data_IF_998176940604
#
_entry.id   IF_998176940604
#
_cell.length_a   1.000
_cell.length_b   1.000
_cell.length_c   1.000
_cell.angle_alpha   90.00
_cell.angle_beta   90.00
_cell.angle_gamma   90.00
#
_symmetry.space_group_name_H-M   'P 1'
#
loop_
_entity.id
_entity.type
_entity.pdbx_description
1 polymer ?
#
# COMPACT_ATOMS: atom_id res chain seq x y z
N UNK A 1 -4.18 26.15 11.28
CA UNK A 1 -5.23 25.50 11.64
C UNK A 1 -6.41 25.04 10.39
N UNK A 2 -5.96 23.91 9.63
CA UNK A 2 -6.96 23.70 8.39
C UNK A 2 -7.13 22.27 8.47
N UNK A 3 -7.74 22.04 9.68
CA UNK A 3 -8.13 20.08 9.92
C UNK A 3 -9.79 19.99 9.72
N UNK A 4 -10.28 21.28 9.97
CA UNK A 4 -12.31 21.32 9.84
C UNK A 4 -12.46 20.56 8.47
N UNK A 5 -12.40 20.58 7.21
CA UNK A 5 -13.10 20.66 6.03
C UNK A 5 -12.87 18.80 5.49
N UNK A 6 -12.52 18.10 6.32
CA UNK A 6 -12.06 16.64 5.10
C UNK A 6 -13.48 15.91 5.64
N UNK A 7 -14.37 16.37 6.66
CA UNK A 7 -15.44 16.09 6.49
C UNK A 7 -16.80 15.50 5.62
N UNK A 8 -16.77 15.80 4.04
CA UNK A 8 -17.42 16.04 3.39
C UNK A 8 -16.93 15.18 2.04
N UNK A 9 -15.46 15.60 1.30
CA UNK A 9 -14.82 14.57 0.63
C UNK A 9 -15.68 13.35 -0.45
N UNK A 10 -15.86 13.46 -0.96
CA UNK A 10 -16.06 12.51 -1.87
C UNK A 10 -15.02 11.34 -2.53
N UNK A 11 -15.14 10.16 -2.96
CA UNK A 11 -13.84 9.43 -3.70
C UNK A 11 -13.52 10.17 -4.49
N UNK A 12 -14.11 11.06 -5.42
CA UNK A 12 -13.65 11.39 -6.66
C UNK A 12 -12.82 12.56 -6.43
N UNK A 13 -13.41 13.29 -5.29
CA UNK A 13 -12.55 14.78 -4.96
C UNK A 13 -11.26 14.00 -4.01
N UNK A 14 -11.45 13.16 -3.73
CA UNK A 14 -10.12 12.34 -2.77
C UNK A 14 -9.18 11.95 -3.60
N UNK A 15 -9.45 11.04 -4.80
CA UNK A 15 -8.95 10.82 -6.20
C UNK A 15 -7.83 11.86 -7.05
N UNK A 16 -8.77 13.18 -7.09
CA UNK A 16 -8.30 14.58 -7.96
C UNK A 16 -7.40 14.70 -6.82
N UNK A 17 -7.58 15.24 -5.14
CA UNK A 17 -6.19 15.40 -4.33
C UNK A 17 -4.83 14.52 -4.36
N UNK A 18 -5.27 13.40 -4.92
CA UNK A 18 -4.16 12.52 -4.52
C UNK A 18 -3.78 12.08 -5.88
N UNK A 19 -3.97 12.26 -6.94
CA UNK A 19 -3.25 12.27 -8.19
C UNK A 19 -2.21 13.74 -8.68
N UNK A 20 -3.13 14.79 -7.65
CA UNK A 20 -2.41 15.64 -8.11
C UNK A 20 -0.94 16.42 -6.44
N UNK A 21 -1.02 15.33 -6.00
CA UNK A 21 0.15 15.40 -4.57
C UNK A 21 -0.19 16.35 -3.61
N UNK A 22 -1.68 16.44 -3.35
CA UNK A 22 -2.26 17.51 -2.27
C UNK A 22 -2.33 16.97 -1.22
N UNK A 23 -2.02 14.86 -0.85
CA UNK A 23 -2.27 14.65 0.71
C UNK A 23 -0.81 14.94 1.20
N UNK A 24 -0.97 14.35 2.36
CA UNK A 24 0.23 14.11 3.10
C UNK A 24 1.15 13.14 2.48
N UNK A 25 2.64 13.40 2.68
CA UNK A 25 3.55 12.53 2.36
C UNK A 25 3.28 11.94 0.42
N UNK A 26 2.79 12.49 -0.02
CA UNK A 26 2.78 13.38 -1.53
C UNK A 26 4.19 13.77 -1.97
N UNK A 27 4.57 13.39 -3.29
CA UNK A 27 4.19 12.97 -3.98
C UNK A 27 4.78 10.89 -3.94
N UNK A 28 3.38 10.24 -3.89
CA UNK A 28 3.47 8.84 -3.22
C UNK A 28 4.79 7.89 -4.31
N UNK A 29 4.74 8.19 -5.43
CA UNK A 29 5.71 7.19 -6.26
C UNK A 29 7.13 7.90 -6.03
N UNK A 30 7.60 8.90 -6.22
CA UNK A 30 8.66 8.94 -6.27
C UNK A 30 9.28 9.02 -4.60
N UNK A 31 8.20 9.04 -3.43
CA UNK A 31 8.69 8.53 -1.75
C UNK A 31 8.95 6.98 -2.00
N UNK A 32 8.43 6.61 -2.30
CA UNK A 32 8.56 5.04 -2.65
C UNK A 32 9.69 4.66 -3.65
N UNK A 33 9.99 5.05 -4.15
CA UNK A 33 11.22 4.99 -5.30
C UNK A 33 12.32 5.95 -4.90
N UNK A 34 12.64 6.73 -3.48
CA UNK A 34 13.39 6.71 -2.89
C UNK A 34 13.93 6.01 -2.07
N UNK A 35 12.91 5.13 -1.28
CA UNK A 35 13.21 3.37 -0.55
C UNK A 35 13.77 2.71 -1.47
N UNK A 36 13.15 2.43 -2.70
CA UNK A 36 13.90 1.70 -3.63
C UNK A 36 14.84 1.41 -4.32
N UNK A 37 15.50 2.69 -4.36
CA UNK A 37 16.79 3.16 -4.80
C UNK A 37 18.06 3.17 -3.59
N UNK A 38 17.48 2.20 -2.49
CA UNK A 38 18.29 2.11 -1.15
C UNK A 38 17.98 1.01 -1.01
N UNK A 39 17.13 -0.33 -1.62
CA UNK A 39 17.02 -1.25 -1.48
C UNK A 39 17.81 -2.34 -1.31
N UNK A 40 19.37 -1.77 -2.11
CA UNK A 40 20.94 -2.60 -1.49
C UNK A 40 21.24 -2.25 -0.50
N UNK A 41 20.86 -1.25 0.40
CA UNK A 41 21.36 -0.97 1.45
C UNK A 41 21.41 -1.96 2.65
N UNK A 42 22.43 -2.83 3.25
CA UNK A 42 22.19 -3.84 4.44
C UNK A 42 21.29 -3.63 5.09
N UNK A 43 20.95 -2.60 5.72
CA UNK A 43 20.37 -1.85 6.93
C UNK A 43 18.66 -1.28 5.71
N UNK A 44 18.36 -1.76 4.65
CA UNK A 44 16.98 -1.56 5.01
C UNK A 44 16.41 -2.73 3.36
N UNK A 45 14.77 -3.15 4.43
CA UNK A 45 14.55 -4.39 3.60
C UNK A 45 13.15 -3.16 3.37
N UNK A 46 13.27 -3.66 1.88
CA UNK A 46 11.79 -3.46 1.13
C UNK A 46 11.30 -4.50 0.37
N UNK A 47 9.75 -4.45 1.24
CA UNK A 47 8.77 -5.33 0.70
C UNK A 47 7.58 -4.91 -0.04
N UNK A 48 7.09 -5.62 -0.44
CA UNK A 48 5.52 -5.48 -1.33
C UNK A 48 4.50 -5.49 -0.64
N UNK A 49 3.57 -5.35 -0.37
CA UNK A 49 1.69 -5.15 0.33
C UNK A 49 1.52 -6.44 -0.49
N UNK A 50 1.87 -7.08 -1.77
CA UNK A 50 1.21 -7.99 -2.87
C UNK A 50 1.52 -8.94 -2.03
N UNK A 51 3.28 -8.89 -1.98
CA UNK A 51 4.03 -10.52 -1.51
C UNK A 51 3.51 -10.52 -0.24
N UNK A 52 3.57 -9.84 0.62
CA UNK A 52 2.38 -10.52 2.28
C UNK A 52 1.10 -11.13 1.79
N UNK A 53 0.59 -10.47 1.19
CA UNK A 53 -1.20 -11.41 0.97
C UNK A 53 -0.40 -12.61 0.16
N UNK A 54 0.07 -13.06 -1.15
CA UNK A 54 0.10 -13.68 -1.44
C UNK A 54 1.29 -14.92 -0.48
N UNK A 55 2.46 -14.34 -0.06
CA UNK A 55 3.19 -15.12 0.51
C UNK A 55 3.68 -15.42 1.51
N UNK A 56 2.50 -14.54 2.35
CA UNK A 56 3.61 -14.66 3.78
C UNK A 56 4.17 -14.99 4.37
N UNK A 57 4.57 -16.38 4.69
CA UNK A 57 5.40 -17.08 5.43
C UNK A 57 7.01 -16.77 4.61
N UNK A 58 6.86 -16.73 3.03
CA UNK A 58 7.86 -16.27 2.85
C UNK A 58 8.66 -14.80 2.89
N UNK A 59 7.64 -13.92 3.31
CA UNK A 59 8.08 -12.44 3.69
C UNK A 59 8.51 -12.80 5.05
N UNK A 60 8.39 -13.13 5.78
CA UNK A 60 8.57 -13.12 7.20
C UNK A 60 10.00 -13.56 7.13
N UNK A 61 10.22 -15.19 6.65
CA UNK A 61 11.74 -15.53 6.67
C UNK A 61 12.53 -14.44 6.01
N UNK A 62 12.36 -13.81 5.08
CA UNK A 62 12.62 -12.50 4.49
C UNK A 62 13.21 -11.72 5.71
N UNK A 63 12.46 -11.12 6.70
CA UNK A 63 12.14 -9.77 7.69
C UNK A 63 13.18 -11.17 8.41
N UNK A 64 13.10 -12.15 9.06
CA UNK A 64 14.10 -12.42 9.94
C UNK A 64 15.37 -12.99 9.57
N UNK A 65 15.62 -13.40 8.50
CA UNK A 65 17.01 -12.87 7.77
C UNK A 65 17.69 -11.71 7.57
N UNK A 66 16.99 -10.70 7.19
CA UNK A 66 17.54 -9.57 7.39
C UNK A 66 17.64 -8.83 9.19
N UNK A 67 16.56 -9.17 9.73
CA UNK A 67 17.28 -9.14 11.43
C UNK A 67 18.23 -9.95 11.81
N UNK A 68 18.73 -10.30 11.15
CA UNK A 68 19.58 -12.00 11.34
C UNK A 68 19.75 -12.78 13.11
N UNK A 69 17.98 -13.56 12.73
CA UNK A 69 17.04 -14.26 13.12
C UNK A 69 17.14 -15.35 12.36
N UNK A 70 17.03 -16.52 13.48
CA UNK A 70 16.54 -17.97 12.80
C UNK A 70 14.84 -18.34 13.96
N UNK A 71 14.01 -18.98 12.98
CA UNK A 71 12.66 -19.39 13.78
C UNK A 71 12.72 -20.77 12.98
N UNK A 72 12.12 -21.69 13.91
CA UNK A 72 11.62 -23.07 13.04
C UNK A 72 10.55 -22.78 12.30
N UNK A 73 10.16 -23.82 11.23
CA UNK A 73 9.07 -23.61 10.17
C UNK A 73 7.78 -23.34 11.13
N UNK A 74 7.68 -24.28 12.20
CA UNK A 74 6.67 -24.33 12.97
C UNK A 74 6.14 -22.72 14.09
N UNK A 75 7.28 -22.19 14.07
CA UNK A 75 7.32 -20.90 14.76
C UNK A 75 6.77 -19.79 13.38
N UNK A 76 7.40 -19.97 12.24
CA UNK A 76 7.19 -19.24 11.63
C UNK A 76 5.42 -19.31 10.94
N UNK A 77 5.21 -20.68 10.83
CA UNK A 77 3.88 -20.67 10.43
C UNK A 77 2.31 -20.44 11.60
N UNK A 78 3.14 -20.31 13.04
CA UNK A 78 2.63 -20.05 14.33
C UNK A 78 2.23 -18.37 13.75
N UNK A 79 3.41 -18.01 13.50
CA UNK A 79 3.45 -16.21 12.80
C UNK A 79 2.62 -15.47 11.76
N UNK A 80 2.33 -16.42 10.73
CA UNK A 80 1.65 -16.21 9.49
C UNK A 80 0.32 -16.26 10.02
N UNK A 81 -0.33 -17.87 10.60
CA UNK A 81 -1.42 -17.72 11.37
C UNK A 81 -1.78 -16.50 11.95
N UNK A 82 -1.04 -16.02 13.11
CA UNK A 82 -1.28 -14.83 13.62
C UNK A 82 -1.62 -13.62 13.13
N UNK A 83 -0.61 -13.52 11.83
CA UNK A 83 -0.77 -12.32 11.03
C UNK A 83 -1.83 -12.57 9.89
N UNK A 84 -2.41 -13.57 9.96
CA UNK A 84 -3.49 -13.74 8.83
C UNK A 84 -4.28 -12.86 8.73
N UNK A 85 -5.25 -11.98 7.88
CA UNK A 85 -5.78 -10.70 7.93
C UNK A 85 -7.41 -11.01 8.96
N UNK A 86 -7.82 -12.05 9.05
CA UNK A 86 -9.12 -12.72 9.74
C UNK A 86 -8.57 -12.38 11.10
N UNK A 87 -7.47 -12.90 11.63
CA UNK A 87 -7.20 -13.34 12.64
C UNK A 87 -6.80 -11.49 13.51
N UNK A 88 -5.60 -11.04 12.87
CA UNK A 88 -5.13 -9.61 13.23
C UNK A 88 -6.75 -8.62 13.10
N UNK A 89 -7.65 -9.00 12.43
CA UNK A 89 -8.48 -7.87 11.99
C UNK A 89 -9.44 -7.97 13.18
N UNK A 90 -10.13 -9.15 14.31
CA UNK A 90 -10.51 -10.05 15.27
C UNK A 90 -9.04 -9.12 16.54
N UNK A 91 -8.03 -8.83 16.55
CA UNK A 91 -6.81 -8.42 17.31
C UNK A 91 -7.41 -7.03 17.92
N UNK A 92 -8.28 -6.61 19.38
CA UNK A 92 -8.53 -5.22 19.45
C UNK A 92 -7.31 -4.58 20.01
N UNK A 93 -6.03 -4.69 19.85
CA UNK A 93 -4.54 -4.30 19.92
C UNK A 93 -4.26 -3.51 19.03
N UNK A 94 -4.32 -4.12 17.60
CA UNK A 94 -4.07 -3.58 16.71
C UNK A 94 -5.56 -2.93 15.35
N UNK A 95 -6.24 -3.67 15.61
CA UNK A 95 -8.01 -3.00 14.99
C UNK A 95 -8.26 -1.92 16.46
N UNK A 96 -8.10 -1.47 16.99
CA UNK A 96 -8.32 -0.38 17.68
C UNK A 96 -8.59 0.95 16.99
N UNK A 97 -9.46 1.87 16.39
CA UNK A 97 -9.94 2.99 16.18
C UNK A 97 -10.27 3.57 17.65
N UNK A 98 -8.89 5.03 17.50
CA UNK A 98 -9.74 5.67 18.21
C UNK A 98 -11.12 5.99 18.01
N UNK A 99 -11.50 6.23 18.96
CA UNK A 99 -13.11 7.03 19.28
C UNK A 99 -13.10 8.65 18.92
N UNK A 100 -14.21 8.84 18.40
CA UNK A 100 -13.99 10.34 17.86
C UNK A 100 -14.52 11.16 18.96
N UNK A 101 -13.94 12.44 18.61
CA UNK A 101 -14.47 13.70 19.35
C UNK A 101 -15.45 12.95 20.76
N UNK A 102 -16.56 12.48 20.77
CA UNK A 102 -17.94 12.13 21.14
C UNK A 102 -17.96 10.95 21.77
N UNK A 103 -16.60 9.99 21.75
CA UNK A 103 -16.25 8.82 22.22
C UNK A 103 -17.41 7.56 21.74
N UNK A 104 -18.10 8.42 20.65
CA UNK A 104 -18.64 7.14 19.51
C UNK A 104 -17.72 6.64 18.81
N UNK A 105 -17.85 4.91 18.78
CA UNK A 105 -17.40 4.28 17.78
C UNK A 105 -17.65 4.26 16.25
N UNK A 106 -16.57 5.16 15.58
CA UNK A 106 -17.20 5.34 13.93
C UNK A 106 -17.24 3.84 13.77
N UNK A 107 -18.50 3.68 13.00
CA UNK A 107 -18.81 2.26 12.61
C UNK A 107 -17.27 1.64 11.43
N UNK A 108 -16.05 2.46 10.77
CA UNK A 108 -15.33 2.47 10.29
C UNK A 108 -14.37 1.08 11.39
N UNK A 109 -13.07 0.30 10.33
CA UNK A 109 -12.54 -0.21 11.39
C UNK A 109 -11.16 0.28 10.51
N UNK A 110 -9.89 0.07 11.32
CA UNK A 110 -8.98 0.38 10.91
C UNK A 110 -7.86 -0.93 9.90
N UNK A 111 -8.44 -2.21 10.28
CA UNK A 111 -8.25 -2.90 9.35
C UNK A 111 -9.88 -3.58 8.77
N UNK A 112 -9.68 -3.05 7.27
CA UNK A 112 -10.99 -3.31 6.29
C UNK A 112 -10.83 -4.34 6.02
N UNK A 113 -10.38 -4.41 4.43
CA UNK A 113 -10.37 -6.04 3.46
C UNK A 113 -9.38 -6.55 3.55
N UNK A 114 -8.15 -6.01 3.51
CA UNK A 114 -6.86 -7.40 3.71
C UNK A 114 -6.86 -7.63 2.03
N UNK A 115 -6.93 -7.30 1.16
CA UNK A 115 -7.25 -7.52 0.05
C UNK A 115 -6.06 -6.61 -1.24
N UNK A 116 -5.45 -7.24 -2.35
CA UNK A 116 -4.99 -6.09 -3.43
C UNK A 116 -5.82 -5.81 -4.48
N UNK A 117 -5.93 -5.17 -5.23
CA UNK A 117 -6.32 -5.03 -6.82
C UNK A 117 -8.50 -4.44 -6.61
N UNK A 118 -8.31 -4.54 -5.30
CA UNK A 118 -9.81 -3.65 -4.96
C UNK A 118 -10.67 -2.40 -5.21
N UNK A 119 -9.30 -1.28 -5.92
CA UNK A 119 -9.10 -0.04 -6.99
C UNK A 119 -10.63 -0.36 -7.70
N UNK A 120 -10.16 -1.25 -8.70
CA UNK A 120 -11.27 -1.57 -9.41
C UNK A 120 -12.52 -1.34 -9.27
N UNK A 121 -12.97 -2.04 -8.56
CA UNK A 121 -14.54 -1.66 -8.11
C UNK A 121 -15.07 -0.49 -7.09
N UNK A 122 -13.97 0.43 -7.31
CA UNK A 122 -14.23 1.90 -7.00
C UNK A 122 -14.40 3.25 -7.51
N UNK A 123 -13.87 2.74 -8.25
CA UNK A 123 -13.20 3.65 -9.65
C UNK A 123 -14.07 3.35 -10.64
N UNK A 124 -14.58 4.37 -11.51
CA UNK A 124 -15.09 4.39 -12.41
C UNK A 124 -14.37 4.62 -13.65
N UNK A 125 -14.92 4.55 -15.01
CA UNK A 125 -14.49 4.27 -16.04
C UNK A 125 -13.06 4.99 -16.65
N UNK A 126 -13.99 6.60 -16.25
CA UNK A 126 -12.89 8.17 -15.86
C UNK A 126 -11.75 8.16 -15.08
N UNK A 127 -12.27 7.37 -13.96
CA UNK A 127 -10.95 7.09 -12.98
C UNK A 127 -9.85 6.00 -13.55
N UNK A 128 -10.36 5.21 -13.60
CA UNK A 128 -9.22 4.08 -14.50
C UNK A 128 -8.52 4.84 -15.32
N UNK A 129 -9.73 5.00 -16.07
CA UNK A 129 -8.26 5.97 -17.65
C UNK A 129 -6.98 6.69 -16.87
N UNK A 130 -7.85 7.72 -15.87
CA UNK A 130 -7.05 8.84 -15.14
C UNK A 130 -5.49 8.05 -14.30
N UNK A 131 -6.17 6.70 -13.87
CA UNK A 131 -5.09 6.44 -13.15
C UNK A 131 -4.19 5.50 -13.90
N UNK A 132 -4.54 4.88 -14.72
CA UNK A 132 -3.36 4.20 -15.86
C UNK A 132 -2.76 5.69 -16.33
N UNK A 133 -3.26 6.82 -17.02
CA UNK A 133 -2.24 7.69 -17.27
C UNK A 133 -1.43 8.70 -15.80
N UNK A 134 -1.84 8.53 -15.09
CA UNK A 134 -1.08 8.61 -13.55
C UNK A 134 0.15 7.92 -13.06
N UNK A 135 -0.39 6.74 -13.29
CA UNK A 135 0.55 5.55 -13.25
C UNK A 135 2.09 5.59 -14.29
N UNK A 136 1.53 5.44 -15.73
CA UNK A 136 2.16 5.78 -16.81
C UNK A 136 3.35 7.03 -16.25
N UNK A 137 2.95 8.35 -16.22
CA UNK A 137 3.47 9.22 -16.18
C UNK A 137 4.71 9.49 -14.58
N UNK A 138 3.72 9.08 -14.00
CA UNK A 138 4.74 8.30 -12.75
C UNK A 138 5.72 7.71 -12.88
N UNK A 139 5.84 6.71 -12.92
CA UNK A 139 6.41 5.52 -12.93
C UNK A 139 7.55 5.37 -14.58
N UNK A 140 7.36 6.10 -15.15
CA UNK A 140 8.33 5.91 -16.49
C UNK A 140 9.34 6.49 -16.50
N UNK A 141 9.70 6.93 -15.07
CA UNK A 141 11.02 7.86 -14.79
C UNK A 141 11.77 6.84 -13.33
N UNK A 142 10.55 6.35 -12.38
CA UNK A 142 10.73 5.62 -11.57
C UNK A 142 11.46 4.15 -12.06
N UNK A 143 12.68 4.20 -10.97
CA UNK A 143 13.42 2.47 -11.06
C UNK A 143 12.67 1.14 -10.15
N UNK A 144 11.65 1.76 -9.34
CA UNK A 144 10.75 1.12 -9.03
C UNK A 144 9.91 0.05 -9.41
N UNK A 145 9.63 -1.04 -9.19
CA UNK A 145 8.81 -1.90 -10.37
C UNK A 145 7.95 -2.64 -9.07
N UNK A 146 6.49 -2.70 -9.35
CA UNK A 146 4.98 -2.86 -7.86
C UNK A 146 4.85 -4.34 -8.58
N UNK A 147 4.94 -5.30 -8.27
CA UNK A 147 4.57 -6.45 -8.68
C UNK A 147 3.39 -7.33 -9.08
N UNK A 148 1.92 -6.38 -9.13
CA UNK A 148 1.03 -6.16 -9.87
C UNK A 148 1.15 -4.91 -10.71
N UNK A 149 1.90 -4.35 -11.05
CA UNK A 149 1.64 -3.27 -12.15
C UNK A 149 2.27 -3.77 -13.23
N UNK A 150 0.88 -3.94 -14.51
CA UNK A 150 1.58 -4.38 -15.89
C UNK A 150 2.70 -3.72 -16.27
N UNK A 151 3.62 -4.52 -17.35
CA UNK A 151 5.15 -4.53 -17.74
C UNK A 151 4.83 -3.17 -18.54
N UNK A 152 3.82 -2.47 -19.35
CA UNK A 152 3.75 -1.92 -20.83
C UNK A 152 3.18 -0.72 -20.34
N UNK A 153 2.59 -0.46 -18.51
CA UNK A 153 2.99 0.89 -18.14
C UNK A 153 4.31 1.62 -17.50
N UNK A 154 5.25 0.60 -17.88
CA UNK A 154 7.03 1.07 -17.30
C UNK A 154 7.48 1.59 -18.87
N UNK A 155 6.91 1.04 -20.12
CA UNK A 155 7.14 0.97 -21.51
C UNK A 155 7.21 2.69 -21.48
N UNK A 156 8.24 3.45 -21.75
CA UNK A 156 8.11 4.73 -22.78
C UNK A 156 6.95 4.67 -23.85
N UNK A 157 6.17 5.15 -24.38
CA UNK A 157 6.01 5.85 -25.66
C UNK A 157 6.95 6.61 -26.60
N UNK A 158 7.72 5.94 -26.60
CA UNK A 158 9.63 6.21 -27.57
C UNK A 158 9.02 4.67 -29.20
N UNK A 159 7.86 4.85 -29.45
CA UNK A 159 7.60 3.91 -30.38
C UNK A 159 6.71 4.83 -31.76
N UNK A 160 6.53 6.25 -31.19
CA UNK A 160 5.92 6.81 -32.27
C UNK A 160 6.35 8.25 -32.89
N UNK A 161 7.93 7.76 -33.14
CA UNK A 161 9.10 8.97 -33.62
C UNK A 161 9.84 8.03 -35.03
#
# INVERSE_FOLDING_TARGET
MVMKGFQKADLKEFWEAFRRDLLPYAPIVEHANEAWLKRHDPNMLMLFYEDMIEHLPSQIRRVCQFLNTSYSEAQIQILAEHLNFDNLKKNKTVNSLSSDDNGKKNGNQFLRNGQSGSWVKHFDEKMVLQAEEYLTARLQNAEIIYPTVPPHIYETACSYL
#
